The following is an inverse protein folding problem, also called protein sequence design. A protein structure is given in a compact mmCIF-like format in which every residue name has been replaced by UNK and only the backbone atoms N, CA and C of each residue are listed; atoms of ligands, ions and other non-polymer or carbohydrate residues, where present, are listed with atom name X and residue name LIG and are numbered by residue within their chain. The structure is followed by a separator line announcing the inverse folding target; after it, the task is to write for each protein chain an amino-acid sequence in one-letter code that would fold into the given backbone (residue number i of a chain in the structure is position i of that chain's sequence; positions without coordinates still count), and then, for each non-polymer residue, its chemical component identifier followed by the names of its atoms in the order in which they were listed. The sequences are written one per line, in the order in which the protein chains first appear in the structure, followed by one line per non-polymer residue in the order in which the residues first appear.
data_IF_176078178400
#
_entry.id   IF_176078178400
#
_cell.length_a   1.000
_cell.length_b   1.000
_cell.length_c   1.000
_cell.angle_alpha   90.00
_cell.angle_beta   90.00
_cell.angle_gamma   90.00
#
_symmetry.space_group_name_H-M   'P 1'
#
loop_
_entity.id
_entity.type
_entity.pdbx_description
1 polymer ?
#
# COMPACT_ATOMS: atom_id res chain seq x y z
N UNK A 1 -47.96 -13.39 15.67
CA UNK A 1 -47.05 -12.18 16.38
C UNK A 1 -45.69 -12.15 15.32
N UNK A 2 -46.16 -10.61 14.39
CA UNK A 2 -44.74 -10.70 13.65
C UNK A 2 -43.85 -10.05 14.88
N UNK A 3 -42.68 -10.84 14.82
CA UNK A 3 -41.33 -10.30 15.49
C UNK A 3 -40.93 -9.04 14.07
N UNK A 4 -40.58 -8.06 14.01
CA UNK A 4 -40.56 -6.92 13.34
C UNK A 4 -38.98 -6.72 13.67
N UNK A 5 -38.12 -7.48 12.60
CA UNK A 5 -36.43 -7.18 12.96
C UNK A 5 -35.70 -6.25 12.61
N UNK A 6 -35.84 -5.76 13.64
CA UNK A 6 -35.41 -4.42 13.92
C UNK A 6 -33.97 -4.65 12.95
N UNK A 7 -33.73 -3.24 12.15
CA UNK A 7 -32.86 -3.07 11.23
C UNK A 7 -31.09 -3.00 11.69
N UNK A 8 -30.42 -4.20 11.20
CA UNK A 8 -28.91 -3.74 11.88
C UNK A 8 -28.73 -2.61 12.19
N UNK A 9 -27.74 -2.03 13.32
CA UNK A 9 -27.37 -1.00 13.44
C UNK A 9 -26.61 -0.60 11.99
N UNK A 10 -26.52 0.17 11.33
CA UNK A 10 -25.71 1.17 10.94
C UNK A 10 -24.19 1.04 11.21
N UNK A 11 -23.20 0.24 10.87
CA UNK A 11 -22.03 0.00 11.53
C UNK A 11 -21.46 1.16 11.25
N UNK A 12 -20.66 1.85 11.62
CA UNK A 12 -19.52 2.97 11.21
C UNK A 12 -18.82 2.83 10.15
N UNK A 13 -17.76 3.32 9.52
CA UNK A 13 -17.02 3.12 8.24
C UNK A 13 -15.59 4.02 8.67
N UNK A 14 -14.29 3.96 9.19
CA UNK A 14 -13.16 4.61 8.95
C UNK A 14 -12.44 4.97 7.72
N UNK A 15 -12.73 6.11 7.79
CA UNK A 15 -12.13 7.39 7.04
C UNK A 15 -10.59 7.74 7.09
N UNK A 16 -9.49 6.92 7.08
CA UNK A 16 -7.96 7.55 7.29
C UNK A 16 -7.41 8.32 6.48
N UNK A 17 -6.95 9.29 6.91
CA UNK A 17 -6.44 10.31 5.66
C UNK A 17 -4.83 11.02 6.48
N UNK A 18 -3.88 10.81 5.71
CA UNK A 18 -2.49 11.64 5.46
C UNK A 18 -1.95 12.08 4.60
N UNK A 19 -1.58 13.53 4.84
CA UNK A 19 -1.24 14.31 3.79
C UNK A 19 -0.03 15.13 4.61
N UNK A 20 1.12 14.74 4.03
CA UNK A 20 2.57 15.02 4.43
C UNK A 20 2.77 16.03 2.93
N UNK A 21 3.52 16.94 3.51
CA UNK A 21 4.55 18.01 2.84
C UNK A 21 5.78 17.68 3.06
N UNK A 22 7.00 17.28 3.19
CA UNK A 22 7.83 17.16 3.17
C UNK A 22 9.33 17.66 2.69
N UNK A 23 10.12 18.36 3.35
CA UNK A 23 11.70 19.16 2.16
C UNK A 23 13.13 18.89 3.01
N UNK A 24 13.90 19.46 2.57
CA UNK A 24 14.89 19.17 2.80
C UNK A 24 15.26 19.65 4.69
N UNK A 25 14.72 20.72 5.39
CA UNK A 25 14.51 21.10 6.62
C UNK A 25 13.29 20.34 7.42
N UNK A 26 12.69 19.03 7.02
CA UNK A 26 11.95 18.25 7.52
C UNK A 26 10.38 18.09 7.17
N UNK A 27 9.87 17.97 7.82
CA UNK A 27 8.16 18.44 7.74
C UNK A 27 7.57 19.77 7.68
N UNK A 28 7.31 19.99 6.58
CA UNK A 28 6.58 21.75 6.21
C UNK A 28 5.34 21.38 6.31
N UNK A 29 4.16 20.73 6.20
CA UNK A 29 3.30 20.67 6.63
C UNK A 29 3.11 18.97 6.75
N UNK A 30 1.92 18.87 7.73
CA UNK A 30 1.10 17.12 8.33
C UNK A 30 -0.47 17.23 8.70
N UNK A 31 -1.34 16.30 7.44
CA UNK A 31 -2.34 16.52 8.18
C UNK A 31 -2.74 15.37 8.64
N UNK A 32 -3.30 14.54 9.52
CA UNK A 32 -4.24 13.80 9.61
C UNK A 32 -5.40 13.77 10.24
N UNK A 33 -6.19 12.13 9.92
CA UNK A 33 -7.74 12.11 10.34
C UNK A 33 -8.33 10.75 10.58
N UNK A 34 -8.58 10.39 11.28
CA UNK A 34 -9.60 9.37 11.50
C UNK A 34 -8.51 8.11 11.83
N UNK A 35 -8.45 6.89 11.83
CA UNK A 35 -7.01 6.09 12.35
C UNK A 35 -5.71 6.26 11.83
N UNK A 36 -5.29 7.10 10.89
CA UNK A 36 -4.35 6.88 10.26
C UNK A 36 -3.60 8.64 11.49
N UNK A 37 -2.08 7.91 11.42
CA UNK A 37 -0.97 8.74 11.90
C UNK A 37 0.00 8.73 11.03
N UNK A 38 0.97 9.23 10.97
CA UNK A 38 2.21 9.45 10.75
C UNK A 38 3.64 9.83 11.78
N UNK A 39 4.36 9.25 11.86
CA UNK A 39 5.06 9.30 13.29
C UNK A 39 6.48 9.47 12.85
N UNK A 40 7.62 9.83 13.27
CA UNK A 40 8.96 10.22 12.71
C UNK A 40 9.75 9.90 13.66
N UNK A 41 10.22 8.87 13.85
CA UNK A 41 11.33 8.37 15.21
C UNK A 41 12.60 9.03 15.00
N UNK A 42 13.06 9.13 15.75
CA UNK A 42 14.68 9.48 15.73
C UNK A 42 15.51 8.61 14.75
N UNK A 43 15.84 8.64 13.25
CA UNK A 43 16.54 8.22 12.54
C UNK A 43 18.12 8.22 12.73
N UNK A 44 18.85 7.09 12.74
CA UNK A 44 19.98 6.80 13.02
C UNK A 44 20.85 6.89 11.99
N UNK A 45 20.12 6.70 11.08
CA UNK A 45 20.88 6.81 9.12
C UNK A 45 20.11 8.36 8.66
N UNK A 46 21.57 8.27 7.82
CA UNK A 46 21.23 9.92 6.57
C UNK A 46 19.61 10.29 6.71
N UNK A 47 19.35 9.00 6.20
CA UNK A 47 17.92 9.50 5.50
C UNK A 47 16.64 9.62 6.86
N UNK A 48 15.78 10.59 6.74
CA UNK A 48 14.68 10.58 7.69
C UNK A 48 13.83 9.70 7.25
N UNK A 49 13.28 8.72 8.86
CA UNK A 49 12.32 8.01 8.41
C UNK A 49 10.30 8.52 9.40
N UNK A 50 9.31 8.09 8.42
CA UNK A 50 8.14 8.16 8.45
C UNK A 50 7.57 7.28 8.91
N UNK A 51 6.71 6.51 10.04
CA UNK A 51 5.91 5.15 10.31
C UNK A 51 4.51 5.67 10.22
N UNK A 52 3.79 5.20 8.65
CA UNK A 52 2.80 5.14 8.96
C UNK A 52 1.83 4.09 9.88
N UNK A 53 0.69 4.37 10.41
CA UNK A 53 0.38 3.82 11.78
C UNK A 53 -1.43 4.06 11.50
N UNK A 54 -1.90 2.89 11.35
CA UNK A 54 -3.22 2.40 11.37
C UNK A 54 -4.33 2.10 13.11
N UNK A 55 -4.66 3.23 13.30
CA UNK A 55 -4.56 2.95 15.02
C UNK A 55 -5.85 2.26 14.86
N UNK A 56 -6.56 1.66 14.22
CA UNK A 56 -8.23 1.06 14.26
C UNK A 56 -7.57 -0.62 14.10
N UNK A 57 -6.44 -1.09 13.86
CA UNK A 57 -5.91 -2.26 13.75
C UNK A 57 -6.59 -3.08 12.82
N UNK A 58 -6.29 -2.29 11.50
CA UNK A 58 -6.76 -3.01 10.49
C UNK A 58 -8.10 -2.22 9.37
N UNK A 59 -8.46 -2.63 8.46
CA UNK A 59 -9.24 -2.26 7.47
C UNK A 59 -10.54 -2.89 7.27
N UNK A 60 -11.43 -2.38 8.13
CA UNK A 60 -13.25 -2.90 8.01
C UNK A 60 -13.82 -2.78 6.70
N UNK A 61 -14.84 -4.03 6.30
CA UNK A 61 -15.69 -3.50 5.60
C UNK A 61 -15.91 -2.09 4.71
N UNK A 62 -15.58 -1.53 3.93
CA UNK A 62 -16.02 -0.30 3.01
C UNK A 62 -15.50 0.58 3.55
N UNK A 63 -14.32 0.63 4.69
CA UNK A 63 -13.42 1.72 4.81
C UNK A 63 -12.34 2.41 3.99
N UNK A 64 -12.11 3.38 4.35
CA UNK A 64 -11.43 4.31 3.43
C UNK A 64 -9.79 5.13 4.16
N UNK A 65 -9.25 4.39 3.25
CA UNK A 65 -8.03 4.98 3.75
C UNK A 65 -6.97 5.62 2.27
N UNK A 66 -6.60 7.04 3.01
CA UNK A 66 -6.01 7.78 2.26
C UNK A 66 -4.54 8.49 2.07
N UNK A 67 -3.20 8.28 1.60
CA UNK A 67 -1.78 9.03 2.09
C UNK A 67 -1.57 9.74 0.89
N UNK A 68 -1.50 10.94 1.03
CA UNK A 68 -0.34 11.45 -0.02
C UNK A 68 0.72 11.88 0.36
N UNK A 69 1.61 11.96 -0.17
CA UNK A 69 3.41 12.43 0.58
C UNK A 69 3.54 13.43 -1.00
N UNK A 70 4.07 14.56 -0.49
CA UNK A 70 5.03 15.73 -1.52
C UNK A 70 6.24 16.17 -0.92
N UNK A 71 6.90 15.30 -1.56
CA UNK A 71 8.41 15.57 -1.19
C UNK A 71 9.07 17.04 -2.08
N UNK A 72 9.32 17.86 -1.51
CA UNK A 72 10.29 19.13 -2.24
C UNK A 72 11.57 18.78 -2.47
N UNK A 73 12.45 19.82 -3.47
CA UNK A 73 13.52 19.18 -4.62
C UNK A 73 14.47 18.90 -3.17
N UNK A 74 15.44 18.38 -3.34
CA UNK A 74 16.36 17.21 -2.76
C UNK A 74 15.77 16.59 -1.40
N UNK A 75 14.73 16.30 -1.15
CA UNK A 75 14.40 15.77 0.05
C UNK A 75 14.15 14.68 0.09
N UNK A 76 14.82 13.69 1.41
CA UNK A 76 14.87 12.37 1.01
C UNK A 76 13.73 11.99 2.40
N UNK A 77 13.03 10.98 2.05
CA UNK A 77 12.12 10.50 3.03
C UNK A 77 12.05 8.74 2.70
N UNK A 78 12.43 7.78 3.98
CA UNK A 78 11.79 6.37 4.07
C UNK A 78 10.15 6.22 4.81
N UNK A 79 9.60 5.81 4.02
CA UNK A 79 8.13 5.71 4.70
C UNK A 79 7.96 4.03 4.84
N UNK A 80 8.06 3.51 6.54
CA UNK A 80 7.11 2.51 6.39
C UNK A 80 6.15 2.53 7.31
N UNK A 81 5.43 1.00 7.64
CA UNK A 81 4.17 0.61 8.85
C UNK A 81 4.97 -0.02 10.19
N UNK A 82 4.06 0.28 11.08
CA UNK A 82 4.78 -0.27 12.36
C UNK A 82 4.23 -2.01 12.37
N UNK A 83 3.17 -2.49 11.63
CA UNK A 83 2.89 -3.44 11.48
C UNK A 83 1.88 -3.87 9.67
N UNK A 84 1.98 -5.35 9.97
CA UNK A 84 0.94 -5.47 8.58
C UNK A 84 -0.21 -5.04 8.46
N UNK A 85 -1.12 -4.64 7.37
CA UNK A 85 -2.05 -4.16 7.19
C UNK A 85 -2.86 -5.11 6.78
N UNK A 86 -4.36 -5.43 7.89
CA UNK A 86 -5.07 -6.21 7.86
C UNK A 86 -6.68 -5.67 7.27
N UNK A 87 -6.70 -6.43 6.19
CA UNK A 87 -8.26 -6.34 5.48
C UNK A 87 -9.00 -7.91 5.96
N UNK A 88 -10.02 -7.09 6.65
CA UNK A 88 -10.69 -7.84 7.74
C UNK A 88 -11.84 -8.35 6.44
N UNK A 89 -12.63 -9.24 6.81
CA UNK A 89 -14.20 -9.83 5.79
C UNK A 89 -14.96 -9.09 5.49
N UNK A 90 -14.96 -8.36 4.47
CA UNK A 90 -16.83 -7.95 3.87
C UNK A 90 -18.23 -8.24 3.74
N UNK A 91 -18.82 -7.72 4.23
CA UNK A 91 -20.19 -8.60 3.39
C UNK A 91 -21.08 -7.63 2.55
N UNK A 92 -20.23 -7.29 1.72
CA UNK A 92 -20.42 -6.76 0.28
C UNK A 92 -19.68 -5.43 0.28
N UNK A 93 -19.79 -4.33 0.75
CA UNK A 93 -18.46 -2.95 0.40
C UNK A 93 -17.30 -3.13 0.55
N UNK A 94 -16.46 -2.51 -0.69
CA UNK A 94 -15.37 -2.57 -1.07
C UNK A 94 -14.74 -1.30 -0.26
N UNK A 95 -13.62 -2.29 0.44
CA UNK A 95 -12.82 -1.14 0.94
C UNK A 95 -11.37 -0.21 0.43
N UNK A 96 -10.73 0.57 0.16
CA UNK A 96 -10.40 1.19 -0.79
C UNK A 96 -8.95 2.30 0.17
N UNK A 97 -7.78 1.75 -0.48
CA UNK A 97 -6.77 2.34 -0.21
C UNK A 97 -5.87 2.93 -1.39
N UNK A 98 -6.03 4.38 -1.23
CA UNK A 98 -5.48 5.23 -1.73
C UNK A 98 -4.00 5.81 -1.73
N UNK A 99 -2.55 5.69 -2.21
CA UNK A 99 -1.78 6.40 -1.98
C UNK A 99 -1.09 6.64 -3.42
N UNK A 100 -0.76 8.55 -3.10
CA UNK A 100 -0.65 9.49 -4.01
C UNK A 100 0.74 9.93 -3.50
N UNK A 101 1.60 9.65 -4.40
CA UNK A 101 3.40 10.65 -4.35
C UNK A 101 3.27 11.57 -5.29
N UNK A 102 4.04 12.61 -5.11
CA UNK A 102 4.62 14.03 -5.66
C UNK A 102 5.87 13.97 -5.19
N UNK A 103 6.86 13.60 -6.32
CA UNK A 103 8.15 13.92 -6.24
C UNK A 103 9.11 14.76 -6.44
N UNK A 104 9.07 16.24 -6.34
CA UNK A 104 10.30 17.21 -6.85
C UNK A 104 11.48 16.60 -7.34
N UNK A 105 12.40 17.77 -7.99
CA UNK A 105 13.86 17.70 -8.85
C UNK A 105 14.62 16.49 -7.70
N UNK A 106 15.50 15.84 -7.81
CA UNK A 106 16.74 15.12 -7.12
C UNK A 106 15.83 15.24 -5.59
N UNK A 107 14.15 15.01 -5.62
CA UNK A 107 14.15 14.24 -4.19
C UNK A 107 13.88 12.24 -4.23
N UNK A 108 14.06 11.80 -3.29
CA UNK A 108 14.32 10.30 -3.35
C UNK A 108 13.21 9.98 -2.14
N UNK A 109 12.47 9.31 -2.24
CA UNK A 109 11.42 8.49 -1.47
C UNK A 109 11.03 6.71 -1.51
N UNK A 110 12.03 6.29 -0.26
CA UNK A 110 11.66 4.78 -0.29
C UNK A 110 10.17 4.28 0.89
N UNK A 111 9.64 3.60 -0.30
CA UNK A 111 7.99 3.08 0.09
C UNK A 111 8.16 1.67 0.58
N UNK A 112 8.32 1.44 1.89
CA UNK A 112 8.92 0.18 2.34
C UNK A 112 8.00 -0.39 3.78
N UNK A 113 6.44 -0.21 3.32
CA UNK A 113 5.39 -0.99 4.47
C UNK A 113 5.83 -2.35 4.95
N UNK A 114 5.61 -3.30 5.84
CA UNK A 114 4.69 -4.34 5.99
C UNK A 114 3.68 -4.95 5.00
N UNK A 115 3.53 -6.39 5.03
CA UNK A 115 2.87 -6.57 4.36
C UNK A 115 1.61 -6.53 4.31
N UNK A 116 0.43 -6.28 3.75
CA UNK A 116 -1.02 -7.10 3.42
C UNK A 116 -1.91 -8.01 3.21
N UNK A 117 -2.37 -8.24 4.50
CA UNK A 117 -2.82 -9.37 4.73
C UNK A 117 -4.16 -9.28 4.46
N UNK A 118 -4.85 -10.36 3.29
CA UNK A 118 -6.11 -10.39 3.03
C UNK A 118 -6.59 -11.66 3.69
N UNK A 119 -7.52 -11.31 4.47
CA UNK A 119 -8.44 -12.20 5.11
C UNK A 119 -9.52 -12.92 3.91
N UNK A 120 -10.11 -14.20 4.45
CA UNK A 120 -11.21 -14.71 3.34
C UNK A 120 -12.31 -13.61 3.54
N UNK A 121 -12.83 -13.50 2.55
CA UNK A 121 -14.00 -12.66 2.40
C UNK A 121 -13.82 -11.24 2.20
N UNK A 122 -12.46 -10.81 2.25
CA UNK A 122 -11.94 -8.96 2.16
C UNK A 122 -12.16 -9.18 0.67
N UNK A 123 -12.87 -7.46 0.06
CA UNK A 123 -12.82 -7.36 -0.85
C UNK A 123 -12.05 -5.57 -0.42
N UNK A 124 -11.16 -5.65 -1.43
CA UNK A 124 -10.51 -4.34 -1.35
C UNK A 124 -9.51 -4.05 -2.93
N UNK A 125 -10.20 -2.32 -2.84
CA UNK A 125 -9.27 -1.94 -4.27
C UNK A 125 -8.46 -0.48 -3.40
N UNK A 126 -7.22 -1.02 -4.07
CA UNK A 126 -6.14 -0.18 -3.89
C UNK A 126 -5.57 0.20 -4.80
N UNK A 127 -4.96 1.53 -4.77
CA UNK A 127 -4.26 2.63 -5.74
C UNK A 127 -3.21 3.15 -5.27
N UNK A 128 -1.73 2.78 -6.25
CA UNK A 128 -0.56 3.50 -6.06
C UNK A 128 -0.02 4.17 -7.02
N UNK A 129 -0.49 5.44 -6.94
CA UNK A 129 0.18 6.36 -7.81
C UNK A 129 1.29 7.53 -7.37
N UNK A 130 2.60 7.71 -8.44
CA UNK A 130 3.55 8.37 -8.45
C UNK A 130 3.52 9.55 -9.47
N UNK A 131 3.86 10.75 -9.17
CA UNK A 131 4.39 11.59 -10.19
C UNK A 131 5.76 11.74 -10.10
N UNK A 132 6.55 11.94 -10.65
CA UNK A 132 8.15 11.85 -10.46
C UNK A 132 8.69 13.44 -10.91
N UNK A 133 9.51 13.79 -11.05
CA UNK A 133 10.44 14.86 -11.47
C UNK A 133 11.78 14.03 -12.63
N UNK A 134 12.39 14.76 -13.57
CA UNK A 134 13.16 14.04 -14.28
C UNK A 134 14.28 13.19 -13.76
N UNK A 135 14.90 13.40 -12.34
CA UNK A 135 15.88 13.10 -11.65
C UNK A 135 15.49 12.45 -10.31
N UNK A 136 13.99 12.71 -9.96
CA UNK A 136 14.00 11.93 -8.57
C UNK A 136 14.63 10.62 -8.74
N UNK A 137 14.13 10.10 -7.38
CA UNK A 137 13.97 8.26 -6.82
C UNK A 137 12.95 8.01 -6.51
N UNK A 138 12.51 7.35 -6.47
CA UNK A 138 11.22 6.28 -5.95
C UNK A 138 11.85 4.67 -5.65
N UNK A 139 12.04 4.01 -4.75
CA UNK A 139 11.96 2.65 -4.67
C UNK A 139 10.51 2.34 -3.94
N UNK A 140 9.97 1.22 -4.34
CA UNK A 140 8.77 0.64 -3.75
C UNK A 140 8.35 -0.98 -3.42
N UNK A 141 8.56 -1.11 -2.35
CA UNK A 141 8.68 -2.55 -1.70
C UNK A 141 6.97 -2.71 -1.37
N UNK A 142 5.99 -3.31 -2.03
CA UNK A 142 4.80 -3.92 -1.93
C UNK A 142 4.92 -5.33 -1.88
N UNK A 143 3.84 -6.39 -0.45
CA UNK A 143 3.72 -7.24 -0.32
C UNK A 143 2.53 -7.80 -0.26
N UNK A 144 1.52 -8.90 -0.69
CA UNK A 144 0.23 -9.47 -0.56
C UNK A 144 0.52 -10.67 0.11
N UNK A 145 -0.32 -10.59 1.53
CA UNK A 145 -0.50 -11.89 1.93
C UNK A 145 -2.00 -12.98 1.59
N UNK A 146 -2.09 -13.65 1.00
CA UNK A 146 -3.80 -14.35 0.24
C UNK A 146 -4.16 -15.35 0.97
N UNK A 147 -4.24 -14.40 2.97
CA UNK A 147 -4.89 -15.46 3.90
C UNK A 147 -3.87 -15.19 4.86
N UNK A 148 -4.63 -15.77 6.19
CA UNK A 148 -3.78 -16.10 7.59
C UNK A 148 -2.62 -17.32 7.59
N UNK A 149 -1.93 -17.32 6.53
CA UNK A 149 -0.57 -18.65 6.46
C UNK A 149 -0.45 -19.36 7.52
N UNK A 150 -0.16 -18.66 8.64
CA UNK A 150 0.17 -18.96 9.80
C UNK A 150 -0.72 -19.44 10.93
N UNK A 151 -2.33 -19.46 10.13
CA UNK A 151 -3.28 -20.15 10.97
C UNK A 151 -4.29 -21.14 10.04
N UNK A 152 -3.48 -21.49 8.92
CA UNK A 152 -4.08 -22.16 8.03
C UNK A 152 -5.06 -21.99 6.78
N UNK A 153 -5.15 -20.62 6.89
CA UNK A 153 -6.18 -19.40 6.49
C UNK A 153 -5.63 -19.32 4.80
N UNK A 154 -6.47 -19.89 4.14
CA UNK A 154 -6.39 -19.31 2.22
C UNK A 154 -7.69 -18.02 2.02
N UNK A 155 -7.06 -17.52 1.31
CA UNK A 155 -8.31 -16.69 0.90
C UNK A 155 -9.12 -17.70 -0.25
N UNK A 156 -10.42 -17.72 0.25
CA UNK A 156 -10.92 -18.66 -0.87
C UNK A 156 -12.03 -18.16 -1.61
N UNK A 157 -12.47 -17.00 -0.92
CA UNK A 157 -13.21 -15.87 -1.56
C UNK A 157 -13.45 -14.59 -1.49
N UNK A 158 -13.41 -13.54 -1.82
CA UNK A 158 -12.69 -12.11 -2.12
C UNK A 158 -12.88 -11.44 -3.46
N UNK A 159 -12.37 -10.17 -3.26
CA UNK A 159 -11.94 -9.21 -4.24
C UNK A 159 -11.32 -8.21 -3.96
N UNK A 160 -10.13 -8.40 -4.93
CA UNK A 160 -8.40 -7.72 -4.34
C UNK A 160 -8.56 -7.18 -6.23
N UNK A 161 -8.29 -5.97 -5.94
CA UNK A 161 -7.87 -4.97 -7.63
C UNK A 161 -6.58 -3.96 -6.72
N UNK A 162 -5.86 -4.17 -7.70
CA UNK A 162 -4.39 -3.17 -7.07
C UNK A 162 -3.99 -2.58 -8.94
N UNK A 163 -3.87 -1.27 -8.20
CA UNK A 163 -3.54 -0.47 -9.52
C UNK A 163 -2.65 0.10 -9.51
N UNK A 164 -1.65 0.13 -10.43
CA UNK A 164 -0.39 1.09 -10.31
C UNK A 164 -0.62 2.21 -11.55
N UNK A 165 0.23 3.17 -11.25
CA UNK A 165 0.47 4.22 -12.13
C UNK A 165 1.42 5.52 -11.73
N UNK A 166 2.43 5.31 -12.40
CA UNK A 166 4.10 5.81 -12.50
C UNK A 166 4.10 6.54 -13.25
N UNK A 167 4.14 8.31 -12.94
CA UNK A 167 4.84 8.76 -14.70
C UNK A 167 6.35 9.71 -14.15
N UNK A 168 7.02 9.79 -15.11
CA UNK A 168 7.78 11.01 -15.30
C UNK A 168 8.33 12.05 -16.00
N UNK A 169 7.94 13.56 -15.63
CA UNK A 169 7.30 14.25 -16.60
C UNK A 169 6.28 14.13 -17.35
N UNK A 170 5.15 13.93 -16.72
CA UNK A 170 3.95 13.53 -16.73
C UNK A 170 3.50 12.26 -18.18
N UNK A 171 4.50 11.68 -18.31
CA UNK A 171 4.91 10.50 -18.82
C UNK A 171 4.73 9.10 -18.38
N UNK A 172 3.77 8.37 -18.53
CA UNK A 172 3.51 6.92 -18.07
C UNK A 172 5.06 6.06 -18.20
N UNK A 173 5.54 5.77 -17.24
CA UNK A 173 6.36 5.13 -17.20
C UNK A 173 6.80 3.69 -16.24
N UNK A 174 5.25 3.16 -15.71
CA UNK A 174 5.15 1.83 -15.01
C UNK A 174 3.92 2.11 -14.95
N UNK A 175 3.17 1.14 -15.14
CA UNK A 175 1.77 0.58 -15.06
C UNK A 175 1.89 -1.00 -14.77
N UNK A 176 0.69 -1.20 -13.81
CA UNK A 176 0.42 -2.74 -13.53
C UNK A 176 -1.16 -2.54 -13.11
N UNK A 177 -1.64 -3.59 -13.04
CA UNK A 177 -2.98 -3.88 -12.89
C UNK A 177 -3.42 -5.17 -12.92
N UNK A 178 -3.50 -5.49 -11.40
CA UNK A 178 -4.43 -7.13 -10.69
C UNK A 178 -5.45 -6.79 -10.24
N UNK A 179 -6.04 -8.06 -10.93
CA UNK A 179 -7.82 -8.50 -10.44
C UNK A 179 -7.72 -9.81 -10.19
N UNK A 180 -8.06 -9.97 -9.04
CA UNK A 180 -8.27 -11.22 -8.51
C UNK A 180 -9.71 -10.76 -7.99
N UNK A 181 -10.81 -11.70 -8.40
CA UNK A 181 -12.36 -11.96 -7.91
C UNK A 181 -12.84 -13.63 -7.86
N UNK A 182 -13.70 -13.57 -7.16
CA UNK A 182 -14.47 -14.71 -6.44
C UNK A 182 -13.95 -15.82 -5.95
N UNK A 183 -12.90 -17.13 -6.22
CA UNK A 183 -12.40 -17.89 -5.83
C UNK A 183 -11.06 -17.85 -6.07
N UNK A 184 -10.54 -17.41 -5.19
CA UNK A 184 -8.76 -16.56 -5.23
C UNK A 184 -8.02 -17.25 -5.10
N UNK A 185 -8.27 -18.59 -3.86
CA UNK A 185 -7.40 -19.23 -3.57
C UNK A 185 -7.35 -20.42 -4.99
N UNK A 186 -8.39 -20.73 -5.46
CA UNK A 186 -8.24 -21.90 -7.16
C UNK A 186 -7.77 -21.22 -8.11
N UNK A 187 -8.01 -19.51 -8.15
CA UNK A 187 -7.11 -18.74 -9.02
C UNK A 187 -5.85 -18.97 -9.02
N UNK A 188 -5.20 -18.69 -7.87
CA UNK A 188 -3.95 -18.58 -7.19
C UNK A 188 -2.85 -20.37 -7.27
N UNK A 189 -3.91 -21.27 -7.23
CA UNK A 189 -3.53 -22.50 -7.32
C UNK A 189 -2.54 -22.73 -8.92
N UNK A 190 -3.71 -21.84 -10.29
CA UNK A 190 -3.03 -21.96 -11.26
C UNK A 190 -1.16 -21.71 -11.87
N UNK A 191 -0.25 -22.91 -12.59
CA UNK A 191 0.68 -22.09 -12.57
C UNK A 191 1.00 -20.79 -13.33
N UNK A 192 0.48 -20.58 -14.21
CA UNK A 192 0.31 -18.83 -14.37
C UNK A 192 -0.13 -17.84 -13.64
N UNK A 193 -0.54 -17.68 -12.69
CA UNK A 193 -0.95 -17.13 -11.75
C UNK A 193 -0.15 -16.77 -10.73
N UNK A 194 -0.39 -18.19 -9.77
CA UNK A 194 0.53 -18.14 -8.53
C UNK A 194 1.15 -19.04 -8.28
N UNK A 195 0.67 -20.40 -8.74
CA UNK A 195 1.83 -21.83 -8.62
C UNK A 195 1.88 -22.19 -7.12
N UNK A 196 0.48 -21.48 -6.63
CA UNK A 196 0.20 -22.29 -5.59
C UNK A 196 0.60 -21.31 -4.08
N UNK A 197 1.52 -20.36 -4.67
CA UNK A 197 1.65 -19.04 -3.68
C UNK A 197 1.31 -18.96 -2.57
N UNK A 198 1.42 -18.48 -1.42
CA UNK A 198 0.51 -18.20 -0.58
C UNK A 198 0.88 -16.41 -0.37
N UNK A 199 1.69 -15.48 -1.01
CA UNK A 199 2.14 -14.16 -0.73
C UNK A 199 2.75 -13.92 -2.45
N UNK A 200 2.34 -12.46 -2.60
CA UNK A 200 3.79 -11.94 -4.09
C UNK A 200 4.19 -10.90 -3.52
N UNK A 201 5.34 -10.17 -3.75
CA UNK A 201 5.57 -8.81 -3.55
C UNK A 201 6.02 -8.25 -4.64
N UNK A 202 5.78 -7.10 -5.02
CA UNK A 202 6.15 -6.30 -6.26
C UNK A 202 7.63 -5.20 -5.76
N UNK A 203 8.73 -5.69 -6.01
CA UNK A 203 9.90 -4.44 -6.28
C UNK A 203 9.63 -3.14 -7.30
N UNK A 204 9.66 -2.36 -7.11
CA UNK A 204 9.96 -1.12 -8.50
C UNK A 204 11.11 -0.29 -7.64
N UNK A 205 11.80 0.00 -8.61
CA UNK A 205 13.17 1.29 -8.59
C UNK A 205 12.71 2.16 -9.10
N UNK A 206 12.19 3.24 -9.70
CA UNK A 206 12.40 4.07 -10.59
C UNK A 206 13.04 5.24 -10.56
N UNK A 207 14.32 4.97 -10.13
CA UNK A 207 15.35 5.74 -9.64
C UNK A 207 16.38 5.90 -11.51
N UNK A 208 16.82 7.10 -11.78
CA UNK A 208 17.17 7.43 -12.93
C UNK A 208 18.77 6.27 -13.18
N UNK A 209 19.28 5.59 -12.37
CA UNK A 209 20.31 4.99 -12.43
C UNK A 209 20.00 3.30 -12.03
N UNK A 210 18.51 3.20 -12.15
CA UNK A 210 17.65 2.02 -11.47
C UNK A 210 18.19 0.61 -13.03
N UNK A 211 18.22 0.85 -14.00
CA UNK A 211 18.68 -0.19 -14.85
C UNK A 211 20.54 -0.71 -14.44
N UNK A 212 21.36 0.11 -14.18
CA UNK A 212 22.62 -0.14 -13.51
C UNK A 212 22.64 -1.15 -12.39
N UNK A 213 21.52 -1.73 -11.70
CA UNK A 213 21.41 -1.91 -10.44
C UNK A 213 20.89 -3.14 -10.56
N UNK A 214 20.62 -3.58 -11.71
CA UNK A 214 19.65 -4.62 -11.95
C UNK A 214 20.63 -6.42 -11.40
N UNK A 215 21.83 -6.47 -11.64
CA UNK A 215 22.53 -7.82 -11.94
C UNK A 215 22.64 -7.75 -9.89
N UNK A 216 22.55 -6.93 -9.32
CA UNK A 216 22.81 -6.75 -7.90
C UNK A 216 21.63 -6.75 -7.06
N UNK A 217 20.53 -6.22 -7.72
CA UNK A 217 19.03 -6.53 -7.59
C UNK A 217 18.72 -8.25 -7.48
N UNK A 218 19.28 -8.89 -9.16
CA UNK A 218 19.23 -10.11 -8.87
C UNK A 218 19.97 -11.21 -7.99
N UNK A 219 21.11 -10.62 -7.80
CA UNK A 219 21.75 -11.04 -6.45
C UNK A 219 21.41 -11.42 -5.40
N UNK A 220 20.24 -10.51 -4.96
CA UNK A 220 19.62 -9.97 -3.56
C UNK A 220 18.54 -10.85 -3.34
N UNK A 221 17.88 -11.39 -4.33
CA UNK A 221 16.70 -12.86 -4.71
C UNK A 221 17.23 -14.03 -4.38
N UNK A 222 18.23 -14.22 -4.50
CA UNK A 222 18.39 -16.00 -4.73
C UNK A 222 19.18 -16.15 -2.92
#
# INVERSE_FOLDING_TARGET
MHEETEPAPARQRSHGIVRLRHGPAGVADLFESGPSRLRFPRSHGATPEAILVNTAGGIACGDRFELSVALEAGARLVVSTTAAEKIYRSDGPVSRIDNRLDLAADARFDWLPQETILYDGSRLRRRFEADLAADSSLLVVEIVAFGRAARGERLAEGLFEDIWRIRRDGRLVYADALRLDGAIADRLSRPAIGGGAAACATLLDASPDAESRLDEARALLE
#
